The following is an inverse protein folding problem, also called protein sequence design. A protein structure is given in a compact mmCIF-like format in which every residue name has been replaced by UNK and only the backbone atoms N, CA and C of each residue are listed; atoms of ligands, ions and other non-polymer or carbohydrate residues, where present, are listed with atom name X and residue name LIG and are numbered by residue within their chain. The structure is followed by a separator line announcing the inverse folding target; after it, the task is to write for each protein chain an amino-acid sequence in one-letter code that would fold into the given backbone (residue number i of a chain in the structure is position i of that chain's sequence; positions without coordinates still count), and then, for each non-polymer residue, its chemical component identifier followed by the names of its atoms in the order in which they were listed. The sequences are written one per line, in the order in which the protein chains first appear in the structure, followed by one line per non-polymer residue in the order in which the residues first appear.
data_IF_132335118427
#
_entry.id   IF_132335118427
#
_cell.length_a   1.000
_cell.length_b   1.000
_cell.length_c   1.000
_cell.angle_alpha   90.00
_cell.angle_beta   90.00
_cell.angle_gamma   90.00
#
_symmetry.space_group_name_H-M   'P 1'
#
loop_
_entity.id
_entity.type
_entity.pdbx_description
1 polymer ?
#
# COMPACT_ATOMS: atom_id res chain seq x y z
N UNK A 1 2.95 4.26 15.61
CA UNK A 1 2.93 5.66 14.25
C UNK A 1 1.69 5.52 14.55
N UNK A 2 0.93 7.16 14.38
CA UNK A 2 -0.11 7.88 14.09
C UNK A 2 -0.47 7.65 12.75
N UNK A 3 -1.71 7.63 12.61
CA UNK A 3 -2.18 7.69 11.13
C UNK A 3 -1.74 8.21 10.00
N UNK A 4 -1.59 9.54 10.14
CA UNK A 4 -1.44 10.64 9.67
C UNK A 4 0.23 10.31 9.03
N UNK A 5 1.08 9.84 9.52
CA UNK A 5 2.69 9.46 9.52
C UNK A 5 2.15 7.81 8.69
N UNK A 6 1.74 7.58 9.41
CA UNK A 6 1.13 5.94 8.43
C UNK A 6 1.20 6.08 7.12
N UNK A 7 0.15 6.75 7.12
CA UNK A 7 -0.21 7.42 5.36
C UNK A 7 0.62 8.02 4.74
N UNK A 8 1.65 8.95 5.35
CA UNK A 8 2.55 9.38 4.33
C UNK A 8 3.80 8.96 4.33
N UNK A 9 3.87 7.63 4.94
CA UNK A 9 5.25 6.55 5.16
C UNK A 9 4.57 5.88 3.94
N UNK A 10 3.45 5.40 3.67
CA UNK A 10 3.28 4.77 2.72
C UNK A 10 3.32 4.98 1.54
N UNK A 11 2.83 6.45 1.20
CA UNK A 11 2.80 7.37 0.10
C UNK A 11 4.52 7.44 -0.32
N UNK A 12 4.99 7.79 0.92
CA UNK A 12 6.74 7.62 0.36
C UNK A 12 7.05 6.22 -0.25
N UNK A 13 6.51 5.00 0.65
CA UNK A 13 7.12 3.75 0.24
C UNK A 13 6.49 3.21 -1.15
N UNK A 14 5.08 3.75 -1.70
CA UNK A 14 4.56 3.28 -2.98
C UNK A 14 5.26 4.16 -3.84
N UNK A 15 5.34 5.25 -3.83
CA UNK A 15 6.06 5.94 -4.82
C UNK A 15 7.70 5.39 -4.83
N UNK A 16 8.63 5.24 -3.86
CA UNK A 16 9.52 4.22 -4.09
C UNK A 16 9.75 2.74 -4.89
N UNK A 17 8.35 2.08 -5.07
CA UNK A 17 8.39 0.87 -5.61
C UNK A 17 7.68 1.38 -6.91
N UNK A 18 7.19 2.56 -6.98
CA UNK A 18 7.15 3.19 -8.71
C UNK A 18 5.96 2.93 -8.35
N UNK A 19 4.76 2.75 -7.88
CA UNK A 19 3.56 2.78 -7.97
C UNK A 19 2.59 3.99 -8.15
N UNK A 20 1.54 3.66 -9.06
CA UNK A 20 1.08 4.65 -9.67
C UNK A 20 -0.24 5.18 -9.05
N UNK A 21 -0.63 6.19 -8.15
CA UNK A 21 -1.49 7.04 -7.60
C UNK A 21 -2.27 7.03 -7.79
N UNK A 22 -3.81 6.31 -7.95
CA UNK A 22 -5.43 6.20 -8.94
C UNK A 22 -6.14 6.95 -7.66
N UNK A 23 -6.66 6.59 -6.69
CA UNK A 23 -7.48 7.46 -5.79
C UNK A 23 -6.37 8.08 -4.19
N UNK A 24 -7.16 9.18 -3.67
CA UNK A 24 -6.16 9.07 -2.31
C UNK A 24 -7.30 9.37 -1.30
N UNK A 25 -7.62 8.97 -0.10
CA UNK A 25 -8.31 9.63 0.78
C UNK A 25 -7.76 9.79 2.22
N UNK A 26 -7.19 10.72 2.55
CA UNK A 26 -6.38 11.32 3.83
C UNK A 26 -6.95 10.64 4.94
N UNK A 27 -6.83 10.14 6.21
CA UNK A 27 -7.36 9.63 7.60
C UNK A 27 -7.92 11.10 8.08
N UNK A 28 -9.53 11.12 8.55
CA UNK A 28 -9.81 12.22 9.30
C UNK A 28 -11.58 11.67 9.27
N UNK A 29 -11.95 12.79 9.31
CA UNK A 29 -13.33 12.94 9.84
C UNK A 29 -14.02 12.02 11.14
N UNK A 30 -15.35 11.48 11.27
CA UNK A 30 -15.53 11.10 12.10
C UNK A 30 -15.21 9.09 12.72
N UNK A 31 -14.35 8.41 11.77
CA UNK A 31 -13.73 7.71 12.02
C UNK A 31 -12.40 7.26 11.73
N UNK A 32 -11.61 8.77 11.52
CA UNK A 32 -10.16 8.77 10.98
C UNK A 32 -9.77 7.62 10.33
N UNK A 33 -10.92 7.09 9.54
CA UNK A 33 -10.23 5.84 8.70
C UNK A 33 -9.55 6.60 7.36
N UNK A 34 -8.25 5.90 6.86
CA UNK A 34 -7.53 6.31 5.44
C UNK A 34 -7.85 5.81 4.66
N UNK A 35 -7.83 6.22 3.33
CA UNK A 35 -7.69 4.99 1.56
C UNK A 35 -6.78 5.72 0.62
N UNK A 36 -6.09 4.72 0.27
CA UNK A 36 -5.49 4.75 -1.18
C UNK A 36 -5.53 3.43 -2.05
N UNK A 37 -5.36 4.09 -3.69
CA UNK A 37 -5.51 3.09 -3.96
C UNK A 37 -4.24 3.21 -4.93
N UNK A 38 -3.42 1.76 -5.55
CA UNK A 38 -2.26 2.15 -6.62
C UNK A 38 -2.73 1.49 -7.59
N UNK A 39 -2.11 1.32 -8.68
CA UNK A 39 -1.31 0.84 -9.97
C UNK A 39 0.15 0.09 -9.94
N UNK A 40 0.20 -1.03 -9.99
CA UNK A 40 1.70 -1.47 -10.36
C UNK A 40 1.83 -2.29 -11.76
N UNK A 41 2.57 -2.24 -12.20
CA UNK A 41 3.23 -2.89 -13.54
C UNK A 41 4.06 -3.77 -13.57
N UNK A 42 3.50 -5.34 -14.16
CA UNK A 42 4.09 -6.38 -14.24
C UNK A 42 5.88 -6.21 -15.00
N UNK A 43 6.71 -6.22 -14.57
CA UNK A 43 7.92 -6.06 -15.34
C UNK A 43 8.15 -6.60 -16.81
N UNK A 44 7.82 -7.92 -16.76
CA UNK A 44 7.90 -8.23 -18.21
C UNK A 44 6.79 -8.25 -19.31
N UNK A 45 5.49 -8.39 -18.45
CA UNK A 45 4.14 -7.72 -19.74
C UNK A 45 3.53 -6.75 -19.47
N UNK A 46 4.34 -6.06 -18.34
CA UNK A 46 3.44 -4.74 -18.58
C UNK A 46 1.87 -4.58 -17.82
N UNK A 47 1.01 -5.49 -17.28
CA UNK A 47 -0.05 -5.89 -16.86
C UNK A 47 -0.16 -5.27 -15.68
N UNK A 48 -1.47 -4.51 -15.62
CA UNK A 48 -1.95 -3.93 -14.40
C UNK A 48 -2.33 -4.80 -13.10
N UNK A 49 -1.65 -4.16 -11.77
CA UNK A 49 -2.25 -5.04 -10.72
C UNK A 49 -2.73 -3.73 -9.81
N UNK A 50 -4.01 -4.05 -8.90
CA UNK A 50 -4.80 -3.22 -8.56
C UNK A 50 -4.48 -3.15 -7.30
N UNK A 51 -3.69 -2.28 -6.26
CA UNK A 51 -3.42 -2.37 -5.01
C UNK A 51 -4.17 -1.20 -4.01
N UNK A 52 -4.61 -1.81 -3.03
CA UNK A 52 -5.19 -0.89 -2.13
C UNK A 52 -4.91 -1.22 -0.39
N UNK A 53 -4.44 0.08 -0.08
CA UNK A 53 -4.37 0.33 1.19
C UNK A 53 -5.06 1.10 2.03
N UNK A 54 -5.63 0.46 3.24
CA UNK A 54 -6.99 0.73 4.26
C UNK A 54 -5.94 1.55 5.36
N UNK A 55 -5.78 2.61 5.84
CA UNK A 55 -5.55 2.94 7.25
C UNK A 55 -6.68 2.82 8.35
N UNK A 56 -6.76 1.94 9.78
CA UNK A 56 -7.90 2.07 10.27
C UNK A 56 -7.02 2.83 11.66
N UNK A 57 -7.25 3.45 12.32
CA UNK A 57 -6.31 3.96 13.58
C UNK A 57 -7.24 3.22 14.84
N UNK A 58 -6.49 2.83 15.70
CA UNK A 58 -6.64 2.25 16.84
C UNK A 58 -6.01 2.93 18.31
N UNK A 59 -6.17 2.46 19.40
CA UNK A 59 -5.36 2.68 20.62
C UNK A 59 -3.95 3.44 20.31
N UNK A 60 -2.93 4.25 19.99
CA UNK A 60 -1.76 4.27 20.07
C UNK A 60 -0.85 3.58 18.73
N UNK A 61 -1.36 3.12 18.20
CA UNK A 61 -1.01 2.92 16.58
C UNK A 61 -1.89 2.93 15.39
N UNK A 62 -1.59 2.38 14.34
CA UNK A 62 -2.29 2.42 13.37
C UNK A 62 -2.95 1.25 12.70
N UNK A 63 -3.39 -0.05 11.83
CA UNK A 63 -3.73 -1.22 11.57
C UNK A 63 -3.49 -0.81 10.25
N UNK A 64 -2.23 -0.84 9.14
CA UNK A 64 -2.40 -0.86 7.71
C UNK A 64 -2.68 -1.83 7.14
N UNK A 65 -3.94 -2.26 6.53
CA UNK A 65 -4.69 -3.26 5.66
C UNK A 65 -4.03 -2.90 4.22
N UNK A 66 -3.41 -3.75 3.31
CA UNK A 66 -2.93 -3.87 1.78
C UNK A 66 -3.41 -5.41 1.28
N UNK A 67 -3.74 -4.76 0.35
CA UNK A 67 -4.70 -5.84 -0.68
C UNK A 67 -3.57 -5.48 -1.94
N UNK A 68 -3.66 -6.69 -2.62
CA UNK A 68 -2.79 -6.96 -4.36
C UNK A 68 -3.70 -7.53 -5.07
N UNK A 69 -4.41 -7.28 -6.33
CA UNK A 69 -4.80 -8.18 -7.04
C UNK A 69 -4.68 -7.85 -8.46
N UNK A 70 -4.93 -8.96 -9.13
CA UNK A 70 -4.26 -8.96 -10.93
C UNK A 70 -5.50 -8.54 -11.44
N UNK A 71 -5.32 -8.04 -12.61
CA UNK A 71 -6.66 -7.79 -13.22
C UNK A 71 -6.57 -8.73 -14.27
N UNK A 72 -5.48 -9.18 -14.65
CA UNK A 72 -5.45 -10.40 -16.01
C UNK A 72 -4.90 -11.77 -15.45
N UNK A 73 -5.49 -12.60 -16.10
CA UNK A 73 -5.05 -13.72 -15.65
C UNK A 73 -5.50 -14.63 -14.48
N UNK A 74 -5.86 -15.75 -14.78
CA UNK A 74 -6.72 -16.76 -13.52
C UNK A 74 -5.64 -16.85 -12.68
N UNK A 75 -4.50 -17.36 -12.63
CA UNK A 75 -3.49 -17.25 -11.80
C UNK A 75 -2.40 -16.59 -11.44
N UNK A 76 -1.96 -15.72 -10.44
CA UNK A 76 -1.02 -14.71 -9.97
C UNK A 76 0.04 -15.61 -9.63
N UNK A 77 0.21 -16.52 -9.76
CA UNK A 77 1.64 -17.66 -9.68
C UNK A 77 2.41 -16.96 -8.08
N UNK A 78 2.14 -16.46 -7.14
CA UNK A 78 2.75 -15.48 -6.41
C UNK A 78 2.83 -14.40 -6.06
N UNK A 79 2.76 -13.94 -7.45
CA UNK A 79 3.23 -12.41 -7.89
C UNK A 79 2.66 -11.43 -6.53
N UNK A 80 1.14 -11.18 -6.16
CA UNK A 80 0.68 -10.78 -4.99
C UNK A 80 1.29 -10.52 -3.86
N UNK A 81 1.01 -11.93 -3.40
CA UNK A 81 2.18 -12.49 -2.09
C UNK A 81 3.47 -11.50 -2.11
N UNK A 82 4.24 -11.96 -3.56
CA UNK A 82 5.58 -11.46 -3.27
C UNK A 82 5.62 -9.72 -3.22
N UNK A 83 4.78 -8.96 -4.19
CA UNK A 83 4.21 -7.72 -4.22
C UNK A 83 3.84 -7.33 -2.42
N UNK A 84 3.44 -8.00 -1.56
CA UNK A 84 2.55 -7.55 -0.60
C UNK A 84 4.04 -7.57 0.77
N UNK A 85 4.96 -8.33 0.60
CA UNK A 85 5.53 -9.10 1.13
C UNK A 85 7.16 -7.89 1.55
N UNK A 86 7.38 -7.57 -0.44
CA UNK A 86 8.61 -6.64 -0.64
C UNK A 86 8.23 -5.20 -0.24
N UNK A 87 6.95 -4.75 -0.30
CA UNK A 87 6.40 -3.64 0.14
C UNK A 87 5.99 -3.31 1.75
N UNK A 88 5.76 -4.66 2.66
CA UNK A 88 5.98 -4.44 3.83
C UNK A 88 7.40 -4.22 4.30
N UNK A 89 8.60 -5.11 3.21
CA UNK A 89 10.00 -4.91 4.10
C UNK A 89 10.83 -3.38 3.76
N UNK A 90 9.99 -2.99 2.44
CA UNK A 90 10.65 -1.39 2.41
C UNK A 90 10.28 -0.46 3.18
N UNK A 91 8.86 -0.67 3.60
CA UNK A 91 7.92 0.09 4.07
C UNK A 91 8.56 -0.09 6.13
N UNK A 92 8.97 -1.15 6.42
CA UNK A 92 9.60 -1.72 7.48
C UNK A 92 11.28 -0.78 7.79
N UNK A 93 11.81 -0.84 6.91
CA UNK A 93 12.86 -0.55 6.46
C UNK A 93 13.13 1.37 6.39
N UNK A 94 11.72 1.55 6.19
CA UNK A 94 11.82 3.39 6.03
C UNK A 94 11.34 4.03 7.38
N UNK A 95 10.69 3.07 7.79
CA UNK A 95 10.41 3.24 9.39
C UNK A 95 11.26 2.86 10.68
N UNK A 96 12.40 2.15 10.09
CA UNK A 96 13.60 1.85 10.87
C UNK A 96 14.85 3.43 10.57
N UNK A 97 14.58 3.42 9.38
CA UNK A 97 15.72 4.60 9.38
C UNK A 97 14.92 5.75 9.44
N UNK A 98 14.23 6.34 10.26
CA UNK A 98 13.63 7.24 11.13
C UNK A 98 14.41 7.92 12.42
#
# INVERSE_FOLDING_TARGET
LDTDEAYALVLKTAKARGWTLVDKRPPGGRSGDGHIDFIDKTLVMGFDDDITVRFKPLPGQTRIDLRSASRYGRHDFGVNAKRIAAFAEELQSQLDAR
#
